data_IF_053905082983
#
_entry.id   IF_053905082983
#
_cell.length_a   1.000
_cell.length_b   1.000
_cell.length_c   1.000
_cell.angle_alpha   90.00
_cell.angle_beta   90.00
_cell.angle_gamma   90.00
#
_symmetry.space_group_name_H-M   'P 1'
#
loop_
_entity.id
_entity.type
_entity.pdbx_description
1 polymer ?
#
# COMPACT_ATOMS: atom_id res chain seq x y z
N UNK A 1 0.28 -7.63 -1.95
CA UNK A 1 -0.13 -6.49 -2.79
C UNK A 1 0.02 -6.20 -4.06
N UNK A 2 -0.04 -6.22 -4.84
CA UNK A 2 -0.21 -5.96 -6.45
C UNK A 2 -0.70 -5.03 -6.77
N UNK A 3 -1.83 -4.47 -6.79
CA UNK A 3 -2.25 -3.28 -6.93
C UNK A 3 -1.64 -2.33 -6.48
N UNK A 4 -1.00 -1.93 -5.34
CA UNK A 4 -0.13 -1.06 -4.99
C UNK A 4 1.55 -1.05 -5.59
N UNK A 5 1.74 -2.77 -6.16
CA UNK A 5 3.20 -2.61 -6.75
C UNK A 5 2.95 -2.00 -7.74
N UNK A 6 1.55 -2.37 -8.77
CA UNK A 6 1.25 -1.59 -10.00
C UNK A 6 1.56 -0.45 -10.15
N UNK A 7 0.55 0.62 -9.08
CA UNK A 7 0.24 1.47 -8.69
C UNK A 7 1.93 2.36 -8.48
N UNK A 8 2.62 1.33 -7.85
CA UNK A 8 4.16 2.82 -7.97
C UNK A 8 4.79 2.63 -8.58
N UNK A 9 4.88 1.44 -9.68
CA UNK A 9 5.51 1.65 -10.84
C UNK A 9 4.80 2.22 -11.98
N UNK A 10 3.73 2.66 -11.84
CA UNK A 10 2.77 3.74 -12.33
C UNK A 10 3.48 5.11 -12.68
N UNK A 11 3.37 5.41 -11.06
CA UNK A 11 3.75 6.89 -10.96
C UNK A 11 5.58 7.22 -10.76
N UNK A 12 6.07 6.05 -9.94
CA UNK A 12 7.73 6.25 -10.46
C UNK A 12 8.17 5.09 -10.82
N UNK A 13 9.33 5.53 -11.45
CA UNK A 13 10.02 4.68 -12.27
C UNK A 13 11.19 3.87 -11.53
N UNK A 14 11.16 3.53 -10.46
CA UNK A 14 12.00 3.01 -9.68
C UNK A 14 11.32 2.83 -8.10
N UNK A 15 11.09 1.68 -8.06
CA UNK A 15 11.17 1.80 -6.22
C UNK A 15 11.17 2.09 -5.19
N UNK A 16 12.68 2.58 -5.30
CA UNK A 16 14.03 3.27 -5.04
C UNK A 16 13.45 4.91 -4.79
N UNK A 17 12.97 5.32 -5.75
CA UNK A 17 12.28 6.91 -5.89
C UNK A 17 11.57 7.01 -5.21
N UNK A 18 10.09 5.68 -5.40
CA UNK A 18 9.35 6.04 -4.41
C UNK A 18 9.54 5.51 -2.81
N UNK A 19 10.26 5.13 -2.32
CA UNK A 19 11.19 4.87 -1.05
C UNK A 19 11.45 6.02 -0.69
N UNK A 20 12.29 6.49 -1.43
CA UNK A 20 12.79 7.80 -0.96
C UNK A 20 11.67 9.05 -0.92
N UNK A 21 10.45 9.29 -2.09
CA UNK A 21 8.98 9.63 -1.60
C UNK A 21 8.96 9.69 -0.24
N UNK A 22 8.57 8.64 0.22
CA UNK A 22 7.83 8.06 1.55
C UNK A 22 8.89 8.23 3.28
N UNK A 23 10.49 8.46 2.26
CA UNK A 23 10.90 8.10 3.54
C UNK A 23 12.13 7.46 4.07
N UNK A 24 12.16 5.99 3.44
CA UNK A 24 12.23 4.78 3.96
C UNK A 24 13.25 4.30 3.26
N UNK A 25 13.81 3.28 3.63
CA UNK A 25 15.37 2.81 2.86
C UNK A 25 14.40 2.00 1.78
N UNK A 26 15.18 1.93 0.47
CA UNK A 26 14.77 0.69 -0.50
C UNK A 26 14.67 -0.66 0.18
N UNK A 27 15.75 -1.18 0.53
CA UNK A 27 15.46 -2.30 1.19
C UNK A 27 14.24 -2.91 2.45
N UNK A 28 14.09 -1.54 3.04
CA UNK A 28 12.65 -1.22 3.82
C UNK A 28 11.48 -1.26 3.13
N UNK A 29 11.77 -0.66 2.28
CA UNK A 29 10.34 -0.69 1.09
C UNK A 29 10.00 -2.36 0.68
N UNK A 30 11.14 -2.81 0.34
CA UNK A 30 10.75 -3.70 0.04
C UNK A 30 10.22 -4.97 0.81
N UNK A 31 10.42 -4.81 1.55
CA UNK A 31 10.14 -5.80 3.09
C UNK A 31 8.71 -5.47 3.21
N UNK A 32 8.57 -4.25 3.34
CA UNK A 32 7.12 -4.24 3.48
C UNK A 32 6.07 -4.49 2.28
N UNK A 33 6.34 -4.37 0.81
CA UNK A 33 5.95 -5.06 -0.32
C UNK A 33 5.59 -6.34 0.12
N UNK A 34 6.23 -7.04 0.37
CA UNK A 34 6.33 -8.32 0.43
C UNK A 34 5.63 -8.70 2.04
N UNK A 35 5.77 -8.44 3.09
CA UNK A 35 5.08 -8.61 4.01
C UNK A 35 3.61 -8.01 4.34
N UNK A 36 3.78 -6.93 3.48
CA UNK A 36 1.69 -5.99 3.60
C UNK A 36 1.99 -5.54 5.12
N UNK A 37 3.25 -5.15 5.82
CA UNK A 37 3.67 -4.77 6.97
C UNK A 37 3.71 -3.46 6.85
N UNK A 38 2.45 -2.54 6.78
CA UNK A 38 2.74 -1.31 6.71
C UNK A 38 2.39 -0.20 7.92
N UNK A 39 2.76 0.65 8.50
CA UNK A 39 2.66 1.44 9.74
C UNK A 39 1.51 2.95 9.18
N UNK A 40 0.96 2.73 10.56
CA UNK A 40 -0.23 3.92 9.82
C UNK A 40 0.32 5.41 8.89
N UNK A 41 1.36 5.77 9.56
CA UNK A 41 2.64 6.87 8.91
C UNK A 41 2.83 6.78 7.61
N UNK A 42 3.81 5.18 7.20
CA UNK A 42 3.84 5.43 5.93
C UNK A 42 2.84 5.08 5.37
N UNK A 43 1.60 4.64 5.56
CA UNK A 43 0.37 4.34 4.64
C UNK A 43 -0.25 5.91 4.33
N UNK A 44 -0.30 6.86 5.23
CA UNK A 44 -0.90 8.22 4.53
C UNK A 44 0.28 8.69 3.75
N UNK A 45 1.81 8.39 4.34
CA UNK A 45 2.71 9.31 3.27
C UNK A 45 2.29 8.81 1.54
N UNK A 46 2.16 7.39 1.34
CA UNK A 46 2.06 6.70 0.45
C UNK A 46 1.01 7.09 -0.14
N UNK A 47 0.00 6.89 0.31
CA UNK A 47 -1.29 7.50 -0.09
C UNK A 47 -1.22 9.03 -0.56
N UNK A 48 -0.16 9.77 -0.31
CA UNK A 48 -0.39 11.43 -0.36
C UNK A 48 0.59 11.31 -1.85
N UNK A 49 1.53 10.69 -1.90
CA UNK A 49 2.77 11.13 -2.91
C UNK A 49 1.69 9.77 -4.16
N UNK A 50 0.69 8.78 -4.10
CA UNK A 50 0.26 8.26 -4.72
C UNK A 50 -0.54 8.48 -5.57
N UNK A 51 -1.78 9.22 -4.41
CA UNK A 51 -2.42 10.03 -4.49
C UNK A 51 -4.25 9.35 -5.20
N UNK A 52 -3.67 7.85 -4.12
CA UNK A 52 -4.78 6.87 -3.60
C UNK A 52 -6.14 7.54 -3.27
N UNK A 53 -7.06 7.47 -3.53
CA UNK A 53 -8.27 8.25 -2.91
C UNK A 53 -8.79 7.25 -1.46
N UNK A 54 -9.65 8.41 -0.81
CA UNK A 54 -9.56 7.34 0.90
C UNK A 54 -10.28 6.46 0.48
N UNK A 55 -11.54 5.98 -0.42
CA UNK A 55 -12.45 5.22 -0.58
C UNK A 55 -11.22 3.72 -1.03
N UNK A 56 -10.28 3.66 -1.92
CA UNK A 56 -9.73 3.18 -2.40
C UNK A 56 -8.07 2.43 -1.38
N UNK A 57 -8.10 3.42 -0.28
CA UNK A 57 -6.87 2.46 0.44
C UNK A 57 -6.94 0.94 1.02
N UNK A 58 -8.24 0.48 1.56
CA UNK A 58 -8.38 -0.81 1.65
C UNK A 58 -7.69 -1.61 0.60
N UNK A 59 -8.21 -1.52 -0.35
CA UNK A 59 -7.61 -2.14 -1.63
C UNK A 59 -6.22 -2.11 -1.90
N UNK A 60 -5.66 -1.11 -1.52
CA UNK A 60 -4.03 -1.23 -1.86
C UNK A 60 -3.45 -2.01 -0.33
N UNK A 61 -4.05 -1.65 1.03
CA UNK A 61 -3.03 -1.47 1.56
C UNK A 61 -3.61 -3.11 2.22
N UNK A 62 -4.68 -3.27 2.25
CA UNK A 62 -5.67 -4.08 3.29
C UNK A 62 -6.77 -5.52 2.60
N UNK A 63 -6.14 -6.00 1.57
CA UNK A 63 -6.69 -6.83 0.68
C UNK A 63 -7.48 -7.60 1.08
N UNK A 64 -6.85 -8.02 2.25
CA UNK A 64 -7.01 -9.41 2.74
C UNK A 64 -8.32 -8.88 3.94
N UNK A 65 -8.25 -8.07 4.42
CA UNK A 65 -9.36 -7.32 5.05
C UNK A 65 -10.76 -7.30 4.44
N UNK A 66 -10.50 -6.24 3.15
CA UNK A 66 -11.35 -6.28 2.25
C UNK A 66 -11.98 -7.36 2.16
N UNK A 67 -11.59 -8.40 1.56
CA UNK A 67 -12.08 -9.76 1.58
C UNK A 67 -13.04 -10.52 2.79
N UNK A 68 -12.07 -10.39 3.53
CA UNK A 68 -12.38 -11.20 4.98
C UNK A 68 -13.74 -10.18 5.04
N UNK A 69 -13.79 -8.83 5.20
CA UNK A 69 -14.87 -7.87 5.63
C UNK A 69 -16.11 -8.33 4.66
N UNK A 70 -16.09 -8.48 3.37
CA UNK A 70 -17.22 -8.85 2.81
C UNK A 70 -17.78 -10.15 2.92
N UNK A 71 -16.61 -11.43 3.41
CA UNK A 71 -17.37 -12.65 3.78
C UNK A 71 -18.06 -12.49 4.99
N UNK A 72 -17.04 -11.78 5.97
CA UNK A 72 -17.62 -11.77 7.15
C UNK A 72 -19.11 -10.68 7.56
N UNK A 73 -19.33 -9.86 6.80
CA UNK A 73 -20.54 -9.56 6.53
C UNK A 73 -21.59 -10.77 6.26
N UNK A 74 -21.33 -11.79 5.89
CA UNK A 74 -22.37 -12.69 5.30
C UNK A 74 -22.33 -13.52 6.29
N UNK A 75 -21.17 -13.71 7.36
CA UNK A 75 -21.19 -14.82 8.45
C UNK A 75 -21.26 -14.42 10.08
N UNK A 76 -20.67 -13.21 10.37
CA UNK A 76 -20.37 -13.03 11.38
C UNK A 76 -21.97 -12.02 11.92
#
# INVERSE_FOLDING_TARGET
MEKLKARIDEMYSTRAAFAEAIGVDPSILSRMLSSGNWKADRIAKAVEVLKIPATEIPAYFFPSTVVNKTTEGAKK
#
